data_IF_667337458828
#
_entry.id   IF_667337458828
#
_cell.length_a   1.000
_cell.length_b   1.000
_cell.length_c   1.000
_cell.angle_alpha   90.00
_cell.angle_beta   90.00
_cell.angle_gamma   90.00
#
_symmetry.space_group_name_H-M   'P 1'
#
loop_
_entity.id
_entity.type
_entity.pdbx_description
1 polymer ?
#
# COMPACT_ATOMS: atom_id res chain seq x y z
N UNK A 1 28.39 -77.50 -4.39
CA UNK A 1 27.83 -76.57 -3.37
C UNK A 1 26.97 -75.66 -3.54
N UNK A 2 25.99 -75.50 -2.40
CA UNK A 2 24.51 -75.35 -2.37
C UNK A 2 24.13 -74.07 -3.20
N UNK A 3 22.71 -74.49 -3.29
CA UNK A 3 22.34 -72.78 -3.86
C UNK A 3 21.67 -72.04 -2.71
N UNK A 4 21.17 -70.88 -3.18
CA UNK A 4 20.29 -70.25 -2.91
C UNK A 4 19.72 -68.90 -3.43
N UNK A 5 18.26 -68.16 -4.35
CA UNK A 5 17.34 -67.69 -3.70
C UNK A 5 17.07 -66.72 -3.46
N UNK A 6 15.34 -66.04 -3.91
CA UNK A 6 14.96 -64.45 -3.81
C UNK A 6 15.30 -64.14 -4.76
N UNK A 7 13.94 -63.08 -5.92
CA UNK A 7 12.68 -62.84 -5.33
C UNK A 7 12.82 -61.29 -4.46
N UNK A 8 12.25 -60.33 -5.08
CA UNK A 8 11.69 -59.18 -5.88
C UNK A 8 11.66 -57.75 -5.40
N UNK A 9 10.99 -56.38 -5.78
CA UNK A 9 11.15 -55.80 -6.60
C UNK A 9 11.33 -55.07 -5.51
N UNK A 10 11.14 -52.90 -5.60
CA UNK A 10 10.73 -52.32 -5.21
C UNK A 10 10.63 -50.93 -5.90
N UNK A 11 9.93 -50.39 -7.12
CA UNK A 11 9.29 -49.15 -6.65
C UNK A 11 9.27 -48.16 -5.93
N UNK A 12 10.18 -46.68 -6.28
CA UNK A 12 9.95 -45.21 -5.47
C UNK A 12 9.71 -44.73 -6.68
N UNK A 13 9.15 -44.19 -7.40
CA UNK A 13 7.58 -43.64 -6.94
C UNK A 13 7.82 -42.46 -6.27
N UNK A 14 8.15 -41.25 -6.55
CA UNK A 14 7.31 -39.94 -6.35
C UNK A 14 7.87 -39.42 -4.77
N UNK A 15 8.43 -38.27 -4.75
CA UNK A 15 8.28 -37.11 -3.91
C UNK A 15 8.49 -36.16 -4.77
N UNK A 16 7.65 -35.42 -5.54
CA UNK A 16 7.51 -34.00 -6.11
C UNK A 16 7.20 -33.38 -4.86
N UNK A 17 8.35 -32.49 -4.88
CA UNK A 17 8.43 -31.22 -3.44
C UNK A 17 7.07 -30.91 -3.39
N UNK A 18 6.20 -31.02 -2.19
CA UNK A 18 5.00 -30.66 -1.77
C UNK A 18 4.33 -29.33 -2.22
N UNK A 19 3.39 -29.23 -3.15
CA UNK A 19 3.00 -27.94 -3.47
C UNK A 19 2.40 -27.44 -2.45
N UNK A 20 2.92 -26.64 -2.01
CA UNK A 20 2.65 -25.44 -0.61
C UNK A 20 1.50 -24.86 -1.13
N UNK A 21 0.18 -24.86 -0.46
CA UNK A 21 -1.36 -25.16 -0.66
C UNK A 21 -0.93 -23.20 -1.25
N UNK A 22 -1.63 -23.24 -2.47
CA UNK A 22 -1.74 -22.13 -3.29
C UNK A 22 -1.66 -20.68 -2.92
N UNK A 23 -2.83 -21.11 -1.84
CA UNK A 23 -3.67 -19.77 -1.15
C UNK A 23 -2.86 -19.87 -0.04
N UNK A 24 -2.61 -19.26 1.13
CA UNK A 24 -1.26 -18.79 1.97
C UNK A 24 -2.82 -18.47 2.82
N UNK A 25 -2.60 -19.38 4.28
CA UNK A 25 -3.23 -18.45 5.49
C UNK A 25 -2.71 -18.69 6.87
N UNK A 26 -1.74 -17.31 7.01
CA UNK A 26 -0.88 -17.38 8.17
C UNK A 26 -1.40 -16.77 9.22
N UNK A 27 -2.05 -17.23 10.46
CA UNK A 27 -1.59 -16.45 11.39
C UNK A 27 -0.19 -15.42 11.96
N UNK A 28 -0.22 -13.99 11.89
CA UNK A 28 0.39 -13.14 12.27
C UNK A 28 0.43 -12.19 13.27
N UNK A 29 0.86 -12.67 14.93
CA UNK A 29 0.65 -11.46 15.89
C UNK A 29 -0.89 -11.68 15.94
N UNK A 30 -1.89 -11.02 15.68
CA UNK A 30 -3.06 -10.67 15.89
C UNK A 30 -3.86 -10.54 14.70
N UNK A 31 -3.16 -10.28 13.74
CA UNK A 31 -3.66 -10.47 12.40
C UNK A 31 -3.54 -11.64 11.65
N UNK A 32 -4.71 -12.32 10.87
CA UNK A 32 -4.76 -12.87 9.58
C UNK A 32 -3.98 -12.89 8.01
N UNK A 33 -3.02 -13.44 7.84
CA UNK A 33 -2.35 -12.89 6.88
C UNK A 33 -2.94 -13.80 5.55
N UNK A 34 -3.48 -13.20 4.80
CA UNK A 34 -3.84 -14.27 3.38
C UNK A 34 -3.07 -13.99 2.30
N UNK A 35 -2.70 -14.91 1.70
CA UNK A 35 -1.41 -14.43 0.39
C UNK A 35 -2.47 -15.28 -0.64
N UNK A 36 -2.54 -14.53 -2.25
CA UNK A 36 -3.36 -15.02 -2.87
C UNK A 36 -2.41 -15.23 -4.16
N UNK A 37 -2.47 -16.44 -5.39
CA UNK A 37 -1.55 -16.47 -5.77
C UNK A 37 -1.33 -15.72 -7.27
N UNK A 38 -0.53 -15.42 -8.09
CA UNK A 38 -0.97 -14.29 -9.18
C UNK A 38 -1.34 -15.52 -10.23
N UNK A 39 -0.55 -16.68 -10.48
CA UNK A 39 -0.85 -17.07 -11.97
C UNK A 39 -2.42 -17.36 -12.70
N UNK A 40 -3.06 -17.88 -11.23
CA UNK A 40 -4.74 -18.35 -11.51
C UNK A 40 -5.63 -17.26 -11.85
N UNK A 41 -6.59 -17.42 -12.47
CA UNK A 41 -7.82 -16.47 -13.01
C UNK A 41 -8.61 -16.70 -11.91
N UNK A 42 -9.26 -15.44 -11.66
CA UNK A 42 -10.55 -15.01 -10.58
C UNK A 42 -11.33 -16.43 -10.00
N UNK A 43 -11.67 -16.92 -11.53
CA UNK A 43 -12.62 -17.73 -11.27
C UNK A 43 -12.47 -19.28 -11.15
N UNK A 44 -11.28 -19.11 -10.69
CA UNK A 44 -10.50 -21.02 -10.72
C UNK A 44 -10.22 -20.54 -9.06
N UNK A 45 -9.55 -19.39 -8.92
CA UNK A 45 -9.07 -18.98 -7.38
C UNK A 45 -10.03 -19.25 -6.69
N UNK A 46 -11.41 -17.64 -6.82
CA UNK A 46 -12.57 -17.92 -6.11
C UNK A 46 -12.60 -19.08 -5.18
N UNK A 47 -13.64 -20.47 -5.85
CA UNK A 47 -13.80 -21.58 -5.44
C UNK A 47 -12.59 -21.96 -4.24
N UNK A 48 -11.35 -22.09 -4.61
CA UNK A 48 -10.39 -22.07 -3.61
C UNK A 48 -10.47 -21.30 -2.22
N UNK A 49 -10.76 -20.01 -2.39
CA UNK A 49 -10.85 -19.37 -1.38
C UNK A 49 -11.82 -19.81 -0.26
N UNK A 50 -12.98 -20.25 -1.32
CA UNK A 50 -14.12 -20.56 -0.33
C UNK A 50 -13.93 -21.33 0.68
N UNK A 51 -13.26 -22.41 -0.05
CA UNK A 51 -12.76 -24.44 0.34
C UNK A 51 -11.79 -24.03 1.08
N UNK A 52 -11.14 -23.04 1.40
CA UNK A 52 -9.52 -22.89 2.12
C UNK A 52 -10.53 -22.15 3.82
N UNK A 53 -11.50 -21.18 3.05
CA UNK A 53 -12.17 -20.27 4.26
C UNK A 53 -12.68 -21.52 5.22
N UNK A 54 -13.81 -21.98 4.91
CA UNK A 54 -14.36 -22.82 5.17
C UNK A 54 -13.77 -24.42 5.98
N UNK A 55 -12.83 -24.74 5.22
CA UNK A 55 -11.85 -25.68 6.35
C UNK A 55 -11.20 -24.83 7.35
N UNK A 56 -11.14 -23.78 7.61
CA UNK A 56 -10.46 -23.20 8.47
C UNK A 56 -11.44 -22.88 10.00
N UNK A 57 -12.81 -23.29 9.37
CA UNK A 57 -13.97 -22.24 10.53
C UNK A 57 -13.44 -22.39 11.85
N UNK A 58 -13.29 -23.48 12.48
CA UNK A 58 -13.44 -23.95 13.52
C UNK A 58 -12.13 -23.15 14.85
N UNK A 59 -11.25 -22.78 14.03
CA UNK A 59 -9.99 -22.44 14.45
C UNK A 59 -9.80 -20.10 14.59
N UNK A 60 -10.47 -19.95 14.32
CA UNK A 60 -11.14 -17.99 14.13
C UNK A 60 -11.82 -17.67 15.24
N UNK A 61 -10.28 -17.00 16.55
CA UNK A 61 -11.31 -16.71 18.07
C UNK A 61 -11.81 -15.16 17.54
N UNK A 62 -13.25 -14.87 17.91
CA UNK A 62 -13.32 -13.66 17.34
C UNK A 62 -13.60 -12.83 15.90
N UNK A 63 -13.37 -11.47 16.42
CA UNK A 63 -13.54 -10.66 14.22
C UNK A 63 -12.04 -10.47 14.24
N UNK A 64 -11.50 -11.19 13.56
CA UNK A 64 -10.38 -11.40 13.22
C UNK A 64 -9.72 -10.09 11.64
N UNK A 65 -8.56 -9.17 12.28
CA UNK A 65 -8.47 -8.64 11.36
C UNK A 65 -7.93 -9.51 9.77
N UNK A 66 -7.97 -9.11 8.78
CA UNK A 66 -7.22 -9.82 7.67
C UNK A 66 -6.48 -8.99 6.58
N UNK A 67 -5.32 -8.82 6.81
CA UNK A 67 -4.38 -8.49 5.18
C UNK A 67 -4.20 -9.27 4.56
N UNK A 68 -4.21 -8.55 3.30
CA UNK A 68 -4.82 -9.59 1.47
C UNK A 68 -3.19 -9.17 0.89
N UNK A 69 -2.38 -10.24 0.99
CA UNK A 69 -1.25 -10.28 0.05
C UNK A 69 -1.53 -11.05 -1.28
N UNK A 70 -1.45 -9.37 -2.13
CA UNK A 70 -2.29 -10.16 -3.73
C UNK A 70 -0.83 -9.75 -4.53
N UNK A 71 0.29 -9.56 -3.80
CA UNK A 71 1.47 -9.50 -5.27
C UNK A 71 1.62 -9.17 -6.20
N UNK A 72 1.25 -9.19 -6.95
CA UNK A 72 0.87 -9.19 -8.81
C UNK A 72 -0.20 -9.51 -9.31
N UNK A 73 -1.05 -9.55 -8.54
CA UNK A 73 -2.75 -10.15 -9.09
C UNK A 73 -3.01 -8.75 -9.05
N UNK A 74 -3.87 -8.68 -10.59
CA UNK A 74 -4.72 -7.48 -10.77
C UNK A 74 -5.94 -7.61 -9.72
N UNK A 75 -6.21 -7.71 -8.96
CA UNK A 75 -8.25 -7.29 -8.23
C UNK A 75 -8.75 -5.52 -9.00
N UNK A 76 -10.28 -6.13 -9.34
CA UNK A 76 -11.04 -4.99 -9.62
C UNK A 76 -11.75 -4.84 -8.13
N UNK A 77 -12.24 -4.06 -8.04
CA UNK A 77 -13.33 -3.70 -7.30
C UNK A 77 -14.37 -4.72 -6.84
N UNK A 78 -14.93 -5.43 -7.81
CA UNK A 78 -16.15 -6.35 -7.74
C UNK A 78 -15.39 -7.55 -7.12
N UNK A 79 -13.98 -7.29 -7.19
CA UNK A 79 -13.37 -8.80 -6.77
C UNK A 79 -13.54 -8.84 -5.28
N UNK A 80 -12.67 -7.77 -4.81
CA UNK A 80 -12.12 -7.08 -3.64
C UNK A 80 -13.26 -6.93 -2.97
N UNK A 81 -14.72 -6.94 -3.06
CA UNK A 81 -15.81 -6.64 -2.39
C UNK A 81 -16.47 -8.16 -2.17
N UNK A 82 -16.29 -8.93 -3.25
CA UNK A 82 -16.85 -10.08 -2.86
C UNK A 82 -15.61 -10.76 -1.84
N UNK A 83 -14.35 -10.65 -1.57
CA UNK A 83 -13.71 -11.44 -0.79
C UNK A 83 -14.32 -11.19 0.28
N UNK A 84 -14.27 -9.75 0.71
CA UNK A 84 -14.45 -9.14 2.11
C UNK A 84 -15.68 -9.20 2.47
N UNK A 85 -17.41 -9.75 1.41
CA UNK A 85 -18.16 -10.58 2.21
C UNK A 85 -17.81 -11.72 2.69
N UNK A 86 -17.25 -12.75 1.89
CA UNK A 86 -16.71 -13.91 2.32
C UNK A 86 -15.96 -14.24 3.44
N UNK A 87 -15.40 -12.75 3.61
CA UNK A 87 -14.39 -12.93 5.11
C UNK A 87 -15.26 -12.90 6.22
N UNK A 88 -16.36 -11.33 6.17
CA UNK A 88 -17.03 -10.98 6.88
C UNK A 88 -18.33 -12.21 7.23
N UNK A 89 -18.56 -13.42 6.48
CA UNK A 89 -19.86 -14.09 6.38
C UNK A 89 -19.13 -14.96 8.04
N UNK A 90 -17.20 -15.47 7.81
CA UNK A 90 -16.55 -15.80 8.45
C UNK A 90 -15.98 -15.49 9.97
N UNK A 91 -16.47 -13.69 10.06
CA UNK A 91 -16.31 -12.78 11.37
C UNK A 91 -14.76 -12.42 10.94
N UNK A 92 -14.33 -13.28 9.40
CA UNK A 92 -13.04 -12.20 9.34
C UNK A 92 -13.35 -10.24 8.42
N UNK A 93 -12.05 -9.87 8.82
CA UNK A 93 -12.90 -8.20 8.27
C UNK A 93 -11.40 -7.99 7.45
N UNK A 94 -11.46 -7.54 6.05
CA UNK A 94 -10.20 -7.23 5.40
C UNK A 94 -9.82 -6.02 5.51
N UNK A 95 -8.74 -5.56 6.40
CA UNK A 95 -8.05 -4.36 6.73
C UNK A 95 -7.55 -3.35 5.81
N UNK A 96 -6.19 -4.66 5.03
CA UNK A 96 -5.43 -3.75 4.29
C UNK A 96 -5.24 -4.69 3.20
N UNK A 97 -4.97 -4.41 2.22
CA UNK A 97 -4.49 -5.10 0.85
C UNK A 97 -3.40 -4.26 0.57
N UNK A 98 -2.00 -5.61 0.48
CA UNK A 98 -0.71 -5.30 0.13
C UNK A 98 -0.39 -5.64 -1.54
N UNK A 99 -0.11 -4.89 -2.45
CA UNK A 99 -0.18 -5.57 -3.45
C UNK A 99 1.10 -4.55 -4.04
N UNK A 100 1.94 -5.28 -4.95
CA UNK A 100 2.48 -4.63 -6.11
C UNK A 100 1.86 -3.82 -7.41
N UNK A 101 0.21 -4.33 -7.43
CA UNK A 101 -0.18 -3.41 -8.93
C UNK A 101 -0.98 -2.51 -8.58
N UNK A 102 -1.03 -1.29 -9.05
CA UNK A 102 -1.19 -0.35 -8.98
C UNK A 102 -2.83 -0.03 -8.80
N UNK A 103 -3.47 -0.20 -10.02
CA UNK A 103 -4.64 -1.08 -10.47
C UNK A 103 -5.39 -1.79 -9.23
N UNK A 104 -4.98 -2.67 -8.60
CA UNK A 104 -5.49 -3.54 -7.18
C UNK A 104 -5.73 -2.27 -5.55
N UNK A 105 -4.76 -1.78 -6.01
CA UNK A 105 -4.20 -0.52 -5.20
C UNK A 105 -5.30 0.57 -4.77
N UNK A 106 -5.73 0.86 -6.30
CA UNK A 106 -6.52 2.20 -6.39
C UNK A 106 -8.36 1.71 -6.30
N UNK A 107 -8.45 0.47 -6.71
CA UNK A 107 -9.74 -0.48 -6.68
C UNK A 107 -10.03 -0.66 -4.71
N UNK A 108 -8.39 -1.20 -3.73
CA UNK A 108 -9.15 -1.01 -2.75
C UNK A 108 -9.47 -0.19 -1.50
N UNK A 109 -8.69 1.07 -2.38
CA UNK A 109 -8.35 2.08 -1.46
C UNK A 109 -10.32 2.84 -2.07
N UNK A 110 -10.14 2.61 -3.20
CA UNK A 110 -11.95 3.16 -3.61
C UNK A 110 -12.59 2.30 -2.63
N UNK A 111 -12.65 1.43 -2.41
CA UNK A 111 -13.70 0.98 -1.19
C UNK A 111 -13.35 0.73 -0.11
N UNK A 112 -12.26 1.79 0.32
CA UNK A 112 -12.25 1.90 1.96
C UNK A 112 -11.13 0.91 2.53
N UNK A 113 -10.21 0.73 2.28
CA UNK A 113 -9.49 -0.79 2.53
C UNK A 113 -8.36 0.81 2.66
N UNK A 114 -7.19 0.12 3.57
CA UNK A 114 -6.26 0.84 3.79
C UNK A 114 -5.14 -0.13 2.61
N UNK A 115 -4.03 0.48 2.47
CA UNK A 115 -3.03 0.32 1.10
C UNK A 115 -2.25 0.22 1.21
N UNK A 116 -0.92 -0.77 0.87
CA UNK A 116 0.96 -0.42 0.68
C UNK A 116 1.06 -1.48 -0.32
N UNK A 117 1.33 -0.19 -1.18
CA UNK A 117 1.64 -0.31 -2.67
C UNK A 117 3.15 -0.89 -2.78
N UNK A 118 3.48 -1.94 -2.69
CA UNK A 118 4.87 -2.08 -2.53
C UNK A 118 5.86 -1.65 -4.13
N UNK A 119 6.78 -1.29 -4.13
CA UNK A 119 7.48 -1.17 -6.15
C UNK A 119 7.95 -2.29 -6.57
N UNK A 120 7.55 -2.30 -7.83
CA UNK A 120 8.20 -3.55 -8.26
C UNK A 120 9.25 -3.76 -8.28
N UNK A 121 9.92 -5.19 -8.40
CA UNK A 121 11.57 -5.47 -7.82
C UNK A 121 12.26 -5.29 -8.79
N UNK A 122 13.12 -4.41 -9.06
CA UNK A 122 14.20 -4.02 -10.09
C UNK A 122 14.85 -5.16 -10.08
N UNK A 123 15.71 -5.80 -11.05
CA UNK A 123 16.36 -6.83 -11.62
C UNK A 123 17.95 -6.14 -11.49
N UNK A 124 18.95 -6.85 -10.70
CA UNK A 124 19.81 -6.22 -9.95
C UNK A 124 21.25 -6.13 -11.11
N UNK A 125 20.64 -5.81 -12.61
CA UNK A 125 21.70 -6.25 -13.06
C UNK A 125 21.66 -4.42 -13.95
N UNK A 126 22.21 -4.06 -13.72
CA UNK A 126 22.86 -2.31 -14.02
C UNK A 126 23.38 -1.84 -13.05
N UNK A 127 24.77 -1.63 -12.73
CA UNK A 127 25.47 -1.24 -11.87
C UNK A 127 25.90 0.03 -12.69
N UNK A 128 25.55 1.15 -13.35
CA UNK A 128 26.45 1.96 -14.01
C UNK A 128 25.57 3.23 -13.30
N UNK A 129 26.26 4.03 -12.33
CA UNK A 129 26.12 5.46 -12.55
C UNK A 129 25.17 6.59 -13.10
N UNK A 130 23.94 6.42 -11.96
CA UNK A 130 23.00 8.04 -11.90
C UNK A 130 21.99 7.65 -11.04
N UNK A 131 21.87 8.49 -10.29
CA UNK A 131 20.91 8.36 -9.27
C UNK A 131 19.63 8.43 -9.17
N UNK A 132 19.35 7.70 -10.34
CA UNK A 132 17.99 7.24 -10.93
C UNK A 132 16.96 5.98 -10.17
N UNK A 133 17.22 6.08 -9.10
CA UNK A 133 15.49 5.50 -8.34
C UNK A 133 14.61 4.73 -9.32
N UNK A 134 14.69 3.46 -9.55
CA UNK A 134 13.94 3.20 -10.77
C UNK A 134 12.55 3.46 -11.14
N UNK A 135 11.54 4.34 -11.31
CA UNK A 135 10.85 5.76 -11.42
C UNK A 135 9.36 4.69 -11.27
N UNK A 136 9.16 5.02 -9.54
CA UNK A 136 7.87 4.26 -9.61
C UNK A 136 6.98 5.36 -9.68
N UNK A 137 5.58 5.09 -10.68
CA UNK A 137 4.92 6.58 -11.17
C UNK A 137 4.28 7.01 -9.77
N UNK A 138 3.38 7.85 -9.58
CA UNK A 138 2.87 8.86 -8.78
C UNK A 138 1.53 7.95 -8.50
N UNK A 139 1.08 7.65 -7.32
CA UNK A 139 -0.17 6.87 -6.97
C UNK A 139 -1.30 7.96 -6.95
N UNK A 140 -2.33 8.04 -7.92
CA UNK A 140 -3.27 9.29 -8.26
C UNK A 140 -4.95 7.82 -7.55
N UNK A 141 -5.61 8.75 -6.69
CA UNK A 141 -6.38 8.21 -5.77
C UNK A 141 -7.87 9.79 -6.13
N UNK A 142 -9.09 8.38 -6.48
CA UNK A 142 -10.06 9.80 -6.69
C UNK A 142 -11.35 9.28 -5.45
N UNK A 143 -10.73 9.36 -4.23
CA UNK A 143 -11.87 9.18 -3.10
C UNK A 143 -11.06 9.80 -2.11
N UNK A 144 -12.01 9.53 -1.02
CA UNK A 144 -11.69 10.50 0.15
C UNK A 144 -11.26 9.71 1.43
N UNK A 145 -10.33 9.93 2.01
CA UNK A 145 -9.35 9.04 2.90
C UNK A 145 -9.92 9.26 4.20
N UNK A 146 -10.73 7.82 4.97
CA UNK A 146 -11.69 8.45 6.08
C UNK A 146 -10.59 7.50 7.43
N UNK A 147 -11.19 7.99 8.71
CA UNK A 147 -10.73 7.27 9.81
C UNK A 147 -10.54 5.61 9.82
N UNK A 148 -9.04 5.15 9.78
CA UNK A 148 -8.48 4.19 10.18
C UNK A 148 -8.23 3.61 8.73
N UNK A 149 -8.02 4.80 7.50
CA UNK A 149 -7.72 4.30 6.17
C UNK A 149 -6.03 4.84 6.43
N UNK A 150 -4.97 3.89 6.04
CA UNK A 150 -3.72 4.22 5.93
C UNK A 150 -3.55 3.92 4.29
N UNK A 151 -2.47 4.79 3.55
CA UNK A 151 -2.29 4.53 2.26
C UNK A 151 -0.43 5.11 2.03
N UNK A 152 0.13 3.74 2.05
CA UNK A 152 1.48 3.59 1.84
C UNK A 152 1.98 3.55 0.21
N UNK A 153 2.61 4.69 -0.11
CA UNK A 153 3.23 3.86 -1.57
C UNK A 153 5.09 4.35 -1.73
N UNK A 154 5.27 3.63 -2.83
CA UNK A 154 6.81 4.09 -2.91
C UNK A 154 7.09 5.83 -3.70
N UNK A 155 6.22 6.33 -4.31
CA UNK A 155 6.19 7.74 -4.94
C UNK A 155 5.56 8.30 -4.25
N UNK A 156 5.49 9.65 -4.82
CA UNK A 156 4.78 10.42 -4.82
C UNK A 156 2.74 10.37 -4.97
N UNK A 157 2.33 10.70 -3.96
CA UNK A 157 0.41 10.29 -4.00
C UNK A 157 0.06 11.62 -4.01
N UNK A 158 -0.93 11.08 -5.04
CA UNK A 158 -2.17 12.63 -5.22
C UNK A 158 -3.71 11.68 -4.83
N UNK A 159 -4.30 12.47 -4.07
CA UNK A 159 -5.41 12.62 -3.43
C UNK A 159 -6.68 13.62 -4.01
N UNK A 160 -7.54 13.17 -5.09
CA UNK A 160 -8.71 13.86 -5.38
C UNK A 160 -9.55 14.12 -4.32
N UNK A 161 -9.44 14.61 -3.42
CA UNK A 161 -10.30 13.80 -2.09
C UNK A 161 -9.66 14.39 -0.93
N UNK A 162 -10.63 14.41 0.33
CA UNK A 162 -10.42 14.38 1.60
C UNK A 162 -9.96 13.67 1.90
N UNK A 163 -9.07 13.99 2.99
CA UNK A 163 -7.70 13.07 4.05
C UNK A 163 -8.80 13.34 5.39
N UNK A 164 -9.32 12.35 6.11
CA UNK A 164 -10.10 12.86 7.54
C UNK A 164 -8.91 12.54 8.38
N UNK A 165 -10.13 13.37 10.11
CA UNK A 165 -8.80 12.76 10.86
C UNK A 165 -9.09 11.62 11.14
N UNK A 166 -7.91 10.66 11.43
CA UNK A 166 -7.42 9.25 11.66
C UNK A 166 -7.01 8.75 10.42
N UNK A 167 -7.46 8.93 9.10
CA UNK A 167 -6.69 8.72 7.86
C UNK A 167 -5.21 9.28 8.12
N UNK A 168 -4.35 8.37 7.37
CA UNK A 168 -3.22 8.81 6.88
C UNK A 168 -2.73 8.50 5.01
N UNK A 169 -1.56 9.29 5.16
CA UNK A 169 -0.95 9.40 3.89
C UNK A 169 0.55 9.36 4.03
N UNK A 170 1.38 8.26 3.33
CA UNK A 170 2.50 7.91 3.65
C UNK A 170 3.40 7.45 2.25
N UNK A 171 4.06 8.66 1.73
CA UNK A 171 4.51 8.44 0.51
C UNK A 171 6.20 8.74 0.83
N UNK A 172 7.25 8.47 -0.34
CA UNK A 172 8.11 8.40 -0.54
C UNK A 172 8.98 9.54 -1.22
N UNK A 173 7.57 10.07 -2.01
CA UNK A 173 7.50 11.38 -2.72
C UNK A 173 7.37 12.58 -2.45
N UNK A 174 6.16 13.20 -2.87
CA UNK A 174 5.24 14.75 -2.53
C UNK A 174 3.77 13.93 -2.33
N UNK A 175 3.26 14.93 -1.63
CA UNK A 175 2.03 14.14 -1.17
C UNK A 175 1.28 15.61 -1.77
N UNK A 176 0.01 15.17 -2.63
CA UNK A 176 -1.15 16.56 -3.04
C UNK A 176 -2.40 15.72 -2.95
N UNK A 177 -2.82 16.59 -1.92
CA UNK A 177 -4.37 16.38 -1.35
C UNK A 177 -4.82 17.52 -2.06
N UNK A 178 -6.00 17.47 -3.15
CA UNK A 178 -6.94 17.97 -3.63
C UNK A 178 -8.31 18.48 -3.04
N UNK A 179 -8.23 18.90 -1.78
CA UNK A 179 -8.95 18.56 -0.88
C UNK A 179 -8.78 19.11 0.38
N UNK A 180 -9.58 18.67 2.00
CA UNK A 180 -8.93 19.04 2.97
C UNK A 180 -7.95 18.02 3.43
N UNK A 181 -7.18 18.50 4.19
CA UNK A 181 -6.34 17.60 4.94
C UNK A 181 -6.26 17.54 6.44
N UNK A 182 -7.36 16.61 7.28
CA UNK A 182 -7.69 16.70 8.69
C UNK A 182 -6.72 15.71 9.49
N UNK A 183 -6.16 14.78 8.68
CA UNK A 183 -5.55 13.34 8.89
C UNK A 183 -3.98 13.31 9.37
N UNK A 184 -3.22 12.24 9.09
CA UNK A 184 -1.89 12.61 9.19
C UNK A 184 -1.19 12.52 7.44
N UNK A 185 0.11 13.14 7.39
CA UNK A 185 0.67 13.11 6.04
C UNK A 185 1.95 12.88 6.29
N UNK A 186 2.47 11.99 5.60
CA UNK A 186 4.18 12.22 5.85
C UNK A 186 4.58 11.76 4.31
N UNK A 187 5.06 12.60 4.08
CA UNK A 187 5.99 12.97 2.79
C UNK A 187 7.46 12.56 2.96
N UNK A 188 8.16 12.22 1.75
CA UNK A 188 9.74 11.66 1.75
C UNK A 188 9.86 10.58 2.86
N UNK A 189 9.25 10.11 2.77
CA UNK A 189 9.46 9.27 4.07
C UNK A 189 10.67 8.38 4.04
N UNK A 190 10.88 8.19 2.80
CA UNK A 190 12.73 7.48 2.51
C UNK A 190 13.40 8.66 2.98
N UNK A 191 13.70 9.54 3.91
CA UNK A 191 14.63 10.63 3.98
C UNK A 191 14.54 11.80 2.67
N UNK A 192 13.58 12.14 1.84
CA UNK A 192 13.70 12.88 1.05
C UNK A 192 13.39 13.88 1.73
N UNK A 193 13.85 15.23 2.37
CA UNK A 193 13.74 16.17 2.94
C UNK A 193 13.08 17.29 2.13
N UNK A 194 13.56 17.40 1.20
CA UNK A 194 12.53 18.12 -0.05
C UNK A 194 11.78 17.63 -0.65
N UNK A 195 10.51 16.51 -0.18
CA UNK A 195 9.54 16.80 -0.55
C UNK A 195 8.36 17.86 -0.25
N UNK A 196 7.40 17.74 -0.41
CA UNK A 196 6.03 19.26 -0.07
C UNK A 196 4.93 18.06 0.09
N UNK A 197 4.18 18.93 0.89
CA UNK A 197 2.73 18.33 1.16
C UNK A 197 1.99 19.20 0.67
N UNK A 198 1.49 19.48 -0.17
CA UNK A 198 0.30 20.77 -1.00
C UNK A 198 -1.25 20.23 -0.33
N UNK A 199 -1.96 20.94 0.18
CA UNK A 199 -3.84 20.76 0.18
C UNK A 199 -4.05 22.35 0.43
N UNK A 200 -5.39 22.16 -0.40
CA UNK A 200 -6.44 23.28 -0.75
C UNK A 200 -7.17 23.90 0.86
N UNK A 201 -6.71 23.02 1.89
CA UNK A 201 -6.66 23.53 3.13
C UNK A 201 -6.22 22.85 4.78
N UNK A 202 -5.25 23.17 4.82
CA UNK A 202 -4.28 22.59 5.88
C UNK A 202 -4.46 22.34 7.24
N UNK A 203 -5.23 21.21 8.17
CA UNK A 203 -5.63 20.85 9.31
C UNK A 203 -5.51 19.92 9.76
N UNK A 204 -4.30 19.57 9.44
CA UNK A 204 -3.68 18.53 9.55
C UNK A 204 -3.39 17.94 11.32
N UNK A 205 -4.00 16.53 11.65
CA UNK A 205 -3.24 16.49 12.82
C UNK A 205 -2.17 16.00 13.11
N UNK A 206 -1.21 16.09 11.86
CA UNK A 206 0.65 15.63 12.14
C UNK A 206 0.54 16.02 10.53
N UNK A 207 1.39 16.71 10.37
CA UNK A 207 2.61 16.42 9.26
C UNK A 207 4.24 15.66 9.85
N UNK A 208 4.75 15.78 8.36
CA UNK A 208 5.82 14.75 8.35
C UNK A 208 6.56 14.79 6.87
N UNK A 209 7.71 15.78 7.22
CA UNK A 209 8.95 15.52 5.69
C UNK A 209 9.89 15.21 6.09
N UNK A 210 10.22 13.67 5.50
CA UNK A 210 11.43 13.24 5.72
C UNK A 210 11.30 13.03 7.17
N UNK A 211 12.62 13.15 8.07
CA UNK A 211 12.81 13.56 10.22
C UNK A 211 12.11 14.29 10.50
N UNK A 212 11.32 15.08 9.65
CA UNK A 212 10.77 16.28 10.86
C UNK A 212 9.37 15.86 10.65
N UNK A 213 9.05 17.10 11.84
CA UNK A 213 6.96 16.34 12.20
C UNK A 213 6.90 17.76 12.96
N UNK A 214 5.53 18.19 12.31
CA UNK A 214 4.95 19.65 13.07
C UNK A 214 3.70 19.13 12.75
N UNK A 215 2.86 20.14 13.80
CA UNK A 215 1.24 20.16 14.21
C UNK A 215 1.15 21.52 13.45
N UNK A 216 0.45 21.04 12.67
CA UNK A 216 -0.76 22.33 11.81
C UNK A 216 -1.01 23.11 12.86
N UNK A 217 -0.78 24.68 12.62
CA UNK A 217 -1.75 25.29 13.07
C UNK A 217 -2.93 25.80 12.42
N UNK A 218 -4.08 26.26 13.67
CA UNK A 218 -5.47 26.79 12.87
C UNK A 218 -5.46 27.17 11.46
N UNK A 219 -6.18 26.61 10.79
CA UNK A 219 -6.50 26.79 9.58
C UNK A 219 -6.68 28.41 9.11
N UNK A 220 -5.83 28.94 8.29
CA UNK A 220 -6.95 30.54 7.56
C UNK A 220 -8.28 30.13 7.61
N UNK A 221 -8.93 31.55 7.71
CA UNK A 221 -10.18 31.80 7.36
C UNK A 221 -10.32 32.98 6.76
N UNK A 222 -10.67 33.02 5.26
CA UNK A 222 -11.23 31.76 4.65
C UNK A 222 -10.26 31.18 3.79
N UNK A 223 -10.32 29.32 3.78
CA UNK A 223 -9.09 28.71 3.20
C UNK A 223 -8.50 29.45 1.97
N UNK A 224 -7.23 29.18 2.19
CA UNK A 224 -6.59 29.17 1.03
C UNK A 224 -5.43 28.09 0.93
N UNK A 225 -5.67 27.80 -0.22
CA UNK A 225 -4.44 26.80 -0.65
C UNK A 225 -3.30 26.74 -0.22
N UNK A 226 -2.47 25.80 0.62
CA UNK A 226 -0.93 25.96 1.13
C UNK A 226 0.03 24.75 1.19
N UNK A 227 1.22 25.07 1.00
CA UNK A 227 2.15 24.30 0.80
C UNK A 227 3.03 23.92 2.26
N UNK A 228 3.29 22.86 2.75
CA UNK A 228 4.60 22.47 3.49
C UNK A 228 5.61 22.28 3.01
N UNK A 229 7.00 22.40 3.99
CA UNK A 229 7.95 22.00 3.19
C UNK A 229 8.92 22.31 4.15
N UNK A 230 10.04 21.27 4.46
CA UNK A 230 11.25 21.32 4.95
C UNK A 230 12.35 22.30 5.25
N UNK A 231 12.43 22.78 6.40
CA UNK A 231 13.53 24.11 6.69
C UNK A 231 14.37 23.55 7.78
N UNK A 232 15.69 23.94 7.69
CA UNK A 232 16.78 23.96 8.81
C UNK A 232 15.98 24.11 10.38
N UNK A 233 14.91 25.31 10.25
CA UNK A 233 14.46 25.09 11.67
C UNK A 233 12.41 24.30 12.15
N UNK A 234 12.44 23.51 10.83
CA UNK A 234 11.68 22.06 10.79
C UNK A 234 10.83 22.77 9.80
N UNK A 235 9.36 22.19 9.60
CA UNK A 235 8.36 22.36 8.85
C UNK A 235 8.11 23.59 8.66
N UNK A 236 7.95 24.19 7.85
CA UNK A 236 6.88 25.33 7.33
C UNK A 236 5.84 25.78 6.35
N UNK A 237 4.85 26.17 6.93
CA UNK A 237 3.55 25.99 5.85
C UNK A 237 3.49 27.58 5.45
N UNK A 238 2.87 27.61 4.41
CA UNK A 238 3.10 28.79 3.51
C UNK A 238 1.72 29.15 2.47
N UNK A 239 1.39 29.58 2.06
CA UNK A 239 0.43 30.02 1.29
C UNK A 239 0.97 29.43 -0.55
N UNK A 240 0.20 28.43 -0.93
CA UNK A 240 0.94 28.14 -2.07
C UNK A 240 1.26 28.79 -3.58
N UNK A 241 0.53 29.86 -3.48
CA UNK A 241 1.07 31.28 -4.49
C UNK A 241 2.34 31.48 -4.18
N UNK A 242 2.33 31.84 -3.31
CA UNK A 242 4.00 32.18 -2.37
C UNK A 242 4.97 31.13 -3.58
N UNK A 243 4.72 30.07 -3.25
CA UNK A 243 5.73 29.20 -3.82
C UNK A 243 5.80 29.52 -5.67
N UNK A 244 5.10 29.71 -6.05
CA UNK A 244 5.01 29.93 -7.45
C UNK A 244 6.12 31.06 -7.74
N UNK A 245 5.92 31.76 -7.00
CA UNK A 245 6.65 33.22 -7.38
C UNK A 245 8.07 33.23 -6.32
N UNK A 246 8.39 32.41 -5.77
CA UNK A 246 9.46 31.84 -5.83
C UNK A 246 10.74 30.95 -6.38
N UNK A 247 9.66 30.53 -7.07
CA UNK A 247 10.27 29.35 -8.03
C UNK A 247 9.95 29.77 -9.88
N UNK A 248 10.00 31.01 -9.75
CA UNK A 248 10.51 31.83 -11.37
C UNK A 248 12.16 32.37 -10.96
N UNK A 249 12.36 31.01 -12.28
CA UNK A 249 13.52 31.32 -12.59
C UNK A 249 14.89 30.49 -11.93
N UNK A 250 14.86 28.87 -11.82
CA UNK A 250 16.50 27.93 -11.86
C UNK A 250 17.03 27.93 -13.05
N UNK A 251 16.11 28.04 -14.19
CA UNK A 251 16.02 28.23 -15.19
C UNK A 251 16.86 29.07 -16.36
N UNK A 252 17.80 29.64 -16.13
CA UNK A 252 18.94 29.99 -16.57
C UNK A 252 20.28 30.18 -16.80
N UNK A 253 21.39 29.51 -15.90
CA UNK A 253 22.35 29.00 -15.66
C UNK A 253 23.14 28.15 -16.20
N UNK A 254 23.37 28.10 -17.39
CA UNK A 254 23.74 27.19 -18.81
C UNK A 254 24.04 27.98 -19.72
N UNK A 255 24.78 28.75 -19.87
CA UNK A 255 24.99 29.58 -21.35
C UNK A 255 26.03 31.08 -20.57
#
# INVERSE_FOLDING_TARGET
>A
MVPDLTETPDTFAGLEPAQLPEIGLEYAQECLKMTLPAHLEWVDLWPQIQIRLDSQEPLWAGMLAVECHCGQRLMDQSQIQQLAEALGEKRLQLVQVITERRQTAIAAATLGYSVQQGAPPVPPLIAATTDEEAAVSPLYLKTTLRSGMEICHGASVIVLGDVNAGASVIAAGDIIIWGRLRGVAHAGAKGNSRAWIMTLEMAATQLRIADFVARTPEPPSPPYPEVAYATDQGIQIAPALHMLRSSAFHATDLG
#
